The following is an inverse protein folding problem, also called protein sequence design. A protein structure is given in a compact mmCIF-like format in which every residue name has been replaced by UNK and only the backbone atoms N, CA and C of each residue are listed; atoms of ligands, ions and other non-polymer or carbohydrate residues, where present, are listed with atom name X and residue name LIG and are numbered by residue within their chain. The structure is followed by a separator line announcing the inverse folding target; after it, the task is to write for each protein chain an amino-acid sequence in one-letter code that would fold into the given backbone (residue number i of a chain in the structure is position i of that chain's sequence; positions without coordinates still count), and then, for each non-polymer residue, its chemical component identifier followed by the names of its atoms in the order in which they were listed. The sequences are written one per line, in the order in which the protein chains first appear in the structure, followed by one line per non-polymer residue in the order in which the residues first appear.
data_IF_122746486284
#
_entry.id   IF_122746486284
#
_cell.length_a   1.000
_cell.length_b   1.000
_cell.length_c   1.000
_cell.angle_alpha   90.00
_cell.angle_beta   90.00
_cell.angle_gamma   90.00
#
_symmetry.space_group_name_H-M   'P 1'
#
loop_
_entity.id
_entity.type
_entity.pdbx_description
1 polymer ?
#
# COMPACT_ATOMS: atom_id res chain seq x y z
N UNK A 1 37.11 17.33 8.50
CA UNK A 1 38.02 17.41 10.00
C UNK A 1 37.00 16.53 10.60
N UNK A 2 38.54 15.85 11.33
CA UNK A 2 37.89 15.22 12.54
C UNK A 2 37.82 15.80 14.43
N UNK A 3 36.28 16.31 14.58
CA UNK A 3 35.83 17.03 16.02
C UNK A 3 35.23 16.17 16.20
N UNK A 4 35.01 16.11 17.81
CA UNK A 4 34.70 15.24 18.86
C UNK A 4 33.22 16.22 18.69
N UNK A 5 33.35 17.20 18.42
CA UNK A 5 31.47 17.98 19.07
C UNK A 5 31.99 18.99 17.65
N UNK A 6 30.76 19.34 17.04
CA UNK A 6 30.60 20.32 16.05
C UNK A 6 29.55 21.44 16.93
N UNK A 7 30.34 22.65 17.09
CA UNK A 7 29.15 23.69 17.74
C UNK A 7 28.46 23.86 16.45
N UNK A 8 27.23 24.83 16.66
CA UNK A 8 26.03 24.70 15.99
C UNK A 8 26.50 25.71 14.74
N UNK A 9 26.51 25.95 13.29
CA UNK A 9 26.93 26.20 12.12
C UNK A 9 25.58 26.89 11.71
N UNK A 10 25.96 28.18 12.04
CA UNK A 10 24.92 29.50 10.60
C UNK A 10 26.13 29.78 9.83
N UNK A 11 26.05 28.99 8.72
CA UNK A 11 26.78 29.43 7.63
C UNK A 11 26.20 29.31 5.84
N UNK A 12 26.35 30.28 4.98
CA UNK A 12 25.91 29.92 3.97
C UNK A 12 26.50 28.61 3.53
N UNK A 13 27.53 28.08 3.65
CA UNK A 13 28.07 26.82 3.14
C UNK A 13 28.46 25.98 4.22
N UNK A 14 28.65 24.85 4.29
CA UNK A 14 28.68 23.83 5.44
C UNK A 14 29.46 23.25 4.48
N UNK A 15 30.84 22.92 4.64
CA UNK A 15 31.55 21.80 4.00
C UNK A 15 31.71 20.45 5.03
N UNK A 16 32.47 19.32 4.79
CA UNK A 16 32.56 18.05 4.57
C UNK A 16 32.48 18.03 6.42
N UNK A 17 32.09 17.90 7.10
CA UNK A 17 31.32 17.38 8.83
C UNK A 17 31.94 15.96 8.86
N UNK A 18 32.55 15.36 9.68
CA UNK A 18 32.77 14.48 10.50
C UNK A 18 32.85 14.51 12.17
N UNK A 19 32.03 14.23 12.62
CA UNK A 19 32.08 14.28 14.55
C UNK A 19 31.59 13.33 14.72
N UNK A 20 31.40 13.07 16.01
CA UNK A 20 31.06 12.19 16.97
C UNK A 20 29.39 13.17 17.41
N UNK A 21 29.43 14.00 17.28
CA UNK A 21 28.17 14.93 17.62
C UNK A 21 27.71 16.12 16.91
N UNK A 22 27.06 16.35 16.25
CA UNK A 22 26.61 17.37 15.71
C UNK A 22 25.18 18.08 16.30
N UNK A 23 25.38 19.44 17.24
CA UNK A 23 24.64 20.00 17.91
C UNK A 23 23.16 21.01 16.87
N UNK A 24 23.70 21.73 15.73
CA UNK A 24 22.58 21.71 15.27
C UNK A 24 23.40 22.27 13.57
N UNK A 25 23.04 22.46 12.76
CA UNK A 25 23.43 22.69 11.17
C UNK A 25 22.02 23.75 10.50
N UNK A 26 22.45 24.91 10.55
CA UNK A 26 21.88 26.26 9.39
C UNK A 26 22.09 26.23 8.04
N UNK A 27 22.36 25.72 7.26
CA UNK A 27 23.20 26.21 6.03
C UNK A 27 22.12 26.65 4.76
N UNK A 28 22.79 27.07 3.75
CA UNK A 28 21.77 27.34 2.60
C UNK A 28 21.97 25.48 2.12
N UNK A 29 23.37 25.35 1.71
CA UNK A 29 23.91 24.24 1.52
C UNK A 29 24.95 23.76 2.28
N UNK A 30 24.61 22.48 2.46
CA UNK A 30 25.51 21.55 3.35
C UNK A 30 26.14 20.21 2.73
N UNK A 31 27.60 20.32 2.48
CA UNK A 31 27.96 19.34 2.04
C UNK A 31 27.97 17.80 3.09
N UNK A 32 28.64 16.62 2.62
CA UNK A 32 28.37 15.60 3.16
C UNK A 32 28.46 15.51 4.84
N UNK A 33 27.02 15.30 5.33
CA UNK A 33 27.69 15.10 6.83
C UNK A 33 28.09 13.24 7.46
N UNK A 34 29.01 12.79 8.09
CA UNK A 34 29.15 12.02 8.91
C UNK A 34 29.23 11.79 10.44
N UNK A 35 28.18 12.09 11.24
CA UNK A 35 28.55 11.81 12.60
C UNK A 35 27.69 11.01 12.96
N UNK A 36 28.28 10.22 14.44
CA UNK A 36 27.10 9.41 15.06
C UNK A 36 26.12 9.65 15.35
N UNK A 37 26.03 11.23 16.04
CA UNK A 37 24.64 11.63 16.21
C UNK A 37 24.85 13.05 15.57
N UNK A 38 23.78 13.51 14.91
CA UNK A 38 23.28 15.02 14.31
C UNK A 38 22.14 15.35 14.96
N UNK A 39 21.66 16.17 15.27
CA UNK A 39 20.73 16.91 15.70
C UNK A 39 20.81 18.75 15.66
N UNK A 40 19.90 19.48 15.46
CA UNK A 40 18.62 19.67 14.03
C UNK A 40 19.89 19.64 13.19
N UNK A 41 18.90 19.76 12.07
CA UNK A 41 19.55 20.36 10.26
C UNK A 41 18.72 20.60 9.62
N UNK A 42 18.62 22.24 9.01
CA UNK A 42 17.95 23.07 8.51
C UNK A 42 18.89 23.65 6.86
N UNK A 43 18.43 22.53 6.10
CA UNK A 43 19.41 23.47 4.96
C UNK A 43 18.41 23.61 3.97
N UNK A 44 18.79 24.50 2.67
CA UNK A 44 18.01 24.44 1.47
C UNK A 44 18.06 23.07 0.35
N UNK A 45 19.86 22.78 0.88
CA UNK A 45 19.92 21.78 0.01
C UNK A 45 21.18 20.78 0.81
N UNK A 46 20.53 19.46 1.10
CA UNK A 46 21.25 18.64 1.92
C UNK A 46 22.29 17.63 1.19
N UNK A 47 23.22 17.94 1.09
CA UNK A 47 23.98 17.02 0.23
C UNK A 47 24.50 15.23 1.36
N UNK A 48 24.47 14.87 0.55
CA UNK A 48 24.18 12.99 2.04
C UNK A 48 24.56 12.79 2.88
N UNK A 49 23.84 12.50 3.88
CA UNK A 49 23.60 12.22 5.61
C UNK A 49 23.88 11.05 5.96
N UNK A 50 25.34 10.62 7.08
CA UNK A 50 25.52 9.26 7.21
C UNK A 50 25.52 9.63 8.78
N UNK A 51 24.44 9.15 9.13
CA UNK A 51 24.76 8.94 10.79
C UNK A 51 24.35 7.90 11.92
N UNK A 52 24.56 7.47 12.72
CA UNK A 52 24.09 6.61 13.68
C UNK A 52 22.60 6.77 14.02
N UNK A 53 22.21 8.37 14.74
CA UNK A 53 21.18 8.66 14.45
C UNK A 53 20.85 10.29 14.16
N UNK A 54 19.85 10.52 13.79
CA UNK A 54 19.42 11.83 13.07
C UNK A 54 18.17 12.30 13.37
N UNK A 55 17.99 13.99 14.54
CA UNK A 55 17.16 14.25 15.17
C UNK A 55 15.55 14.56 14.30
N UNK A 56 16.27 15.49 13.25
CA UNK A 56 15.20 16.57 12.37
C UNK A 56 15.95 16.80 11.35
N UNK A 57 15.45 16.21 10.14
CA UNK A 57 15.98 17.18 9.55
C UNK A 57 14.50 18.22 8.30
N UNK A 58 14.95 19.28 8.32
CA UNK A 58 14.36 19.78 7.49
C UNK A 58 15.41 20.73 5.97
N UNK A 59 14.52 20.18 5.18
CA UNK A 59 15.27 20.71 3.65
C UNK A 59 14.60 21.02 2.77
N UNK A 60 15.19 21.96 1.58
CA UNK A 60 13.84 22.18 0.41
C UNK A 60 14.62 20.78 -0.24
N UNK A 61 15.87 20.36 -0.40
CA UNK A 61 16.48 19.10 -1.44
C UNK A 61 16.58 18.36 -0.44
N UNK A 62 16.87 17.04 -0.34
CA UNK A 62 17.55 15.97 0.89
C UNK A 62 18.17 14.88 -0.09
N UNK A 63 19.46 14.96 -0.27
CA UNK A 63 20.20 14.17 -0.97
C UNK A 63 20.30 12.93 0.02
N UNK A 64 20.68 11.69 -0.20
CA UNK A 64 20.43 10.28 0.57
C UNK A 64 20.96 10.34 1.66
N UNK A 65 20.11 9.59 3.01
CA UNK A 65 20.08 10.01 3.69
C UNK A 65 20.13 8.18 4.47
N UNK A 66 21.19 7.71 4.97
CA UNK A 66 21.92 6.45 5.37
C UNK A 66 22.09 6.51 6.82
N UNK A 67 20.66 6.18 7.77
CA UNK A 67 20.85 6.24 8.97
C UNK A 67 20.69 5.09 10.01
N UNK A 68 21.07 4.39 11.05
CA UNK A 68 20.43 3.69 11.94
C UNK A 68 19.05 4.27 12.62
N UNK A 69 18.78 5.25 13.39
CA UNK A 69 17.33 5.96 13.51
C UNK A 69 17.53 7.65 12.86
N UNK A 70 16.40 7.94 12.20
CA UNK A 70 16.22 8.59 11.64
C UNK A 70 14.71 9.50 11.82
N UNK A 71 14.45 10.34 12.80
CA UNK A 71 13.72 11.41 13.78
C UNK A 71 13.31 12.33 12.56
N UNK A 72 12.07 12.78 12.78
CA UNK A 72 11.14 13.40 11.82
C UNK A 72 11.83 14.25 10.37
N UNK A 73 11.83 13.79 9.19
CA UNK A 73 12.01 14.54 7.80
C UNK A 73 10.85 15.01 7.21
N UNK A 74 11.37 16.25 7.27
CA UNK A 74 10.67 17.40 6.20
C UNK A 74 11.01 18.04 5.11
N UNK A 75 10.75 17.61 4.23
CA UNK A 75 11.33 18.00 2.47
C UNK A 75 10.42 18.53 1.73
N UNK A 76 10.82 19.56 0.81
CA UNK A 76 10.34 19.37 -0.64
C UNK A 76 10.33 17.50 -1.82
N UNK A 77 11.39 17.42 -1.67
CA UNK A 77 11.93 16.39 -2.01
C UNK A 77 12.65 16.11 -1.28
N UNK A 78 12.73 14.25 -1.28
CA UNK A 78 13.55 12.96 -0.80
C UNK A 78 13.73 12.39 -1.37
N UNK A 79 15.72 12.57 -1.32
CA UNK A 79 16.13 11.15 -2.36
C UNK A 79 16.44 10.16 -1.36
N UNK A 80 16.76 8.94 -1.76
CA UNK A 80 16.87 7.26 -1.40
C UNK A 80 17.13 7.27 0.37
N UNK A 81 16.00 7.06 1.13
CA UNK A 81 16.36 7.14 2.85
C UNK A 81 16.67 5.92 2.75
N UNK A 82 17.45 5.31 3.41
CA UNK A 82 18.16 4.15 3.91
C UNK A 82 18.41 3.83 5.67
N UNK A 83 16.91 3.48 6.26
CA UNK A 83 17.18 3.32 7.82
C UNK A 83 16.80 2.00 8.51
N UNK A 84 17.27 1.75 9.70
CA UNK A 84 16.67 0.88 10.40
C UNK A 84 15.23 0.92 10.82
N UNK A 85 15.24 2.26 11.47
CA UNK A 85 14.08 3.06 12.02
C UNK A 85 13.80 4.30 11.21
N UNK A 86 12.89 4.97 10.70
CA UNK A 86 12.40 5.89 10.00
C UNK A 86 11.44 6.52 10.54
N UNK A 87 11.25 7.56 11.64
CA UNK A 87 10.11 8.73 12.31
C UNK A 87 9.46 9.17 10.84
N UNK A 88 8.56 9.91 11.48
CA UNK A 88 7.56 10.36 10.04
C UNK A 88 8.17 11.27 8.97
N UNK A 89 8.20 11.13 7.53
CA UNK A 89 8.28 11.57 6.98
C UNK A 89 7.08 12.48 6.08
N UNK A 90 7.25 13.65 5.74
CA UNK A 90 6.68 14.45 5.25
C UNK A 90 7.36 15.59 4.16
N UNK A 91 6.71 14.39 2.74
CA UNK A 91 6.94 15.33 1.30
C UNK A 91 6.56 15.63 0.58
N UNK A 92 7.00 16.59 -0.37
CA UNK A 92 6.02 16.64 -1.51
C UNK A 92 6.32 15.78 -2.82
N UNK A 93 7.68 15.00 -2.30
CA UNK A 93 8.07 14.15 -3.49
C UNK A 93 9.18 13.33 -2.53
N UNK A 94 8.87 11.89 -2.35
CA UNK A 94 9.65 11.02 -1.97
C UNK A 94 10.20 9.95 -2.46
N UNK A 95 11.51 9.89 -3.07
CA UNK A 95 12.07 8.67 -4.13
C UNK A 95 11.91 7.27 -3.43
N UNK A 96 12.70 6.80 -2.93
CA UNK A 96 12.53 5.37 -2.36
C UNK A 96 12.77 5.69 -0.56
N UNK A 97 11.85 4.95 0.27
CA UNK A 97 12.47 4.48 1.39
C UNK A 97 12.59 3.00 1.70
N UNK A 98 13.81 2.54 2.11
CA UNK A 98 13.76 1.04 2.30
C UNK A 98 14.24 1.43 3.93
N UNK A 99 13.24 0.73 4.64
CA UNK A 99 13.65 0.45 6.26
C UNK A 99 13.00 -0.30 7.06
N UNK A 100 13.68 -1.32 7.72
CA UNK A 100 13.08 -1.90 8.71
C UNK A 100 11.63 -1.71 9.12
N UNK A 101 11.65 -0.93 9.88
CA UNK A 101 10.26 -0.24 10.34
C UNK A 101 9.97 1.51 9.97
N UNK A 102 9.22 2.22 8.91
CA UNK A 102 9.05 3.33 8.41
C UNK A 102 7.39 3.40 9.28
N UNK A 103 7.41 4.64 10.30
CA UNK A 103 6.63 5.23 10.71
C UNK A 103 5.74 5.91 9.65
N UNK A 104 4.99 6.98 10.10
CA UNK A 104 3.81 7.29 9.06
C UNK A 104 4.68 8.49 7.51
N UNK A 105 4.24 7.95 6.29
CA UNK A 105 4.45 8.80 5.51
C UNK A 105 3.31 9.28 4.93
N UNK A 106 3.51 10.69 4.67
CA UNK A 106 2.76 12.18 4.05
C UNK A 106 3.43 12.39 2.90
N UNK A 107 2.94 12.34 1.98
CA UNK A 107 3.45 12.69 0.48
C UNK A 107 2.67 12.93 -0.33
N UNK A 108 2.57 13.82 -1.27
CA UNK A 108 1.76 14.01 -2.65
C UNK A 108 2.41 12.95 -3.61
N UNK A 109 3.64 12.52 -3.72
CA UNK A 109 4.06 11.65 -4.76
C UNK A 109 5.47 10.80 -3.83
N UNK A 110 4.95 9.58 -3.92
CA UNK A 110 5.71 8.32 -3.29
C UNK A 110 6.18 7.35 -4.23
N UNK A 111 7.93 7.47 -4.39
CA UNK A 111 8.22 6.00 -5.33
C UNK A 111 8.71 5.14 -4.08
N UNK A 112 9.41 4.01 -4.45
CA UNK A 112 9.43 3.09 -4.41
C UNK A 112 9.36 2.45 -2.44
N UNK A 113 8.32 2.22 -1.30
CA UNK A 113 9.00 2.17 -0.60
C UNK A 113 8.98 0.66 -0.21
N UNK A 114 9.83 0.28 0.50
CA UNK A 114 10.44 -1.20 0.79
C UNK A 114 10.66 -1.49 2.36
N UNK A 115 9.78 -1.82 3.48
CA UNK A 115 9.96 -2.31 4.35
C UNK A 115 9.49 -3.66 4.97
N UNK A 116 10.12 -4.06 6.53
CA UNK A 116 9.69 -4.88 7.28
C UNK A 116 8.16 -4.61 7.76
N UNK A 117 8.39 -3.37 8.20
CA UNK A 117 6.64 -2.74 8.84
C UNK A 117 6.53 -1.76 8.52
N UNK A 118 5.24 -1.41 7.93
CA UNK A 118 4.98 0.37 7.52
C UNK A 118 3.68 0.48 8.27
N UNK A 119 4.14 1.78 9.20
CA UNK A 119 3.34 2.30 9.22
C UNK A 119 2.28 2.92 8.33
N UNK A 120 0.98 4.18 8.54
CA UNK A 120 0.15 4.28 7.72
C UNK A 120 1.02 5.28 6.62
N UNK A 121 0.60 4.63 5.38
CA UNK A 121 1.28 5.61 4.45
C UNK A 121 -0.06 6.37 3.80
N UNK A 122 0.13 8.02 3.57
CA UNK A 122 -0.91 8.63 3.26
C UNK A 122 -0.23 9.81 1.33
N UNK A 123 -0.84 9.30 0.50
CA UNK A 123 -0.16 9.98 -0.37
C UNK A 123 -1.21 10.53 -1.58
N UNK A 124 -1.26 10.93 -2.79
CA UNK A 124 -1.65 11.48 -3.76
C UNK A 124 -1.54 10.48 -4.84
N UNK A 125 -0.12 10.08 -4.94
CA UNK A 125 0.45 8.89 -5.42
C UNK A 125 1.41 8.13 -5.30
N UNK A 126 1.08 6.95 -5.39
CA UNK A 126 1.91 5.50 -4.53
C UNK A 126 2.24 4.63 -5.59
N UNK A 127 3.50 4.57 -5.84
CA UNK A 127 4.18 3.75 -6.50
C UNK A 127 4.34 2.22 -6.47
N UNK A 128 5.24 1.51 -5.87
CA UNK A 128 5.51 0.64 -5.32
C UNK A 128 5.66 0.10 -3.98
N UNK A 129 4.80 -0.42 -2.66
CA UNK A 129 5.01 -0.86 -1.73
C UNK A 129 5.21 -1.90 -1.12
N UNK A 130 6.01 -2.84 -0.94
CA UNK A 130 6.75 -3.68 -0.64
C UNK A 130 6.87 -4.09 0.87
N UNK A 131 5.67 -4.47 1.95
CA UNK A 131 5.91 -5.02 3.24
C UNK A 131 5.90 -5.85 3.56
N UNK A 132 6.67 -6.51 4.91
CA UNK A 132 5.94 -7.91 5.75
C UNK A 132 4.53 -7.03 6.00
N UNK A 133 4.58 -6.19 6.46
CA UNK A 133 3.07 -5.69 7.56
C UNK A 133 3.31 -4.48 6.88
N UNK A 134 1.63 -4.17 6.61
CA UNK A 134 1.47 -2.66 6.25
C UNK A 134 -0.23 -1.84 7.18
N UNK A 135 -0.31 -1.53 8.28
CA UNK A 135 -1.23 -0.92 8.47
C UNK A 135 -2.05 -0.54 7.48
N UNK A 136 -2.37 0.97 6.67
CA UNK A 136 -2.58 1.66 6.29
C UNK A 136 -2.34 2.07 5.16
N UNK A 137 -2.58 1.72 3.89
CA UNK A 137 -2.01 1.98 2.45
C UNK A 137 -3.45 3.35 2.18
N UNK A 138 -3.77 4.78 2.25
CA UNK A 138 -4.23 5.90 1.76
C UNK A 138 -3.62 6.69 0.80
N UNK A 139 -4.26 6.62 -0.54
CA UNK A 139 -3.56 6.94 -1.88
C UNK A 139 -4.83 7.17 -2.79
N UNK A 140 -4.54 8.36 -4.03
CA UNK A 140 -5.63 8.37 -4.53
C UNK A 140 -5.35 7.64 -6.14
N UNK A 141 -4.01 7.43 -5.89
CA UNK A 141 -3.59 6.52 -7.04
C UNK A 141 -2.29 5.24 -5.96
N UNK A 142 -2.72 4.24 -6.57
CA UNK A 142 -1.69 3.03 -5.91
C UNK A 142 -1.46 1.66 -6.73
N UNK A 143 0.00 1.87 -6.74
CA UNK A 143 0.61 1.05 -8.01
C UNK A 143 1.90 0.39 -7.99
N UNK A 144 1.73 -0.74 -7.96
CA UNK A 144 1.45 -1.96 -6.74
C UNK A 144 1.40 -2.12 -5.53
N UNK A 145 0.47 -2.89 -4.80
CA UNK A 145 0.90 -3.07 -3.08
C UNK A 145 1.07 -4.71 -3.17
N UNK A 146 2.75 -4.92 -2.51
CA UNK A 146 2.47 -6.35 -2.15
C UNK A 146 3.21 -6.45 -1.20
N UNK A 147 2.33 -6.94 -0.11
CA UNK A 147 2.66 -7.32 1.57
C UNK A 147 2.14 -8.67 2.22
N UNK A 148 2.82 -9.19 3.10
CA UNK A 148 2.08 -10.48 4.02
C UNK A 148 0.71 -10.07 4.45
N UNK A 149 0.94 -9.20 5.35
CA UNK A 149 -0.29 -8.83 6.18
C UNK A 149 -0.34 -7.01 5.52
N UNK A 150 -1.83 -6.94 5.45
CA UNK A 150 -2.29 -5.36 4.97
C UNK A 150 -3.45 -4.95 5.84
N UNK A 151 -3.40 -3.98 7.00
CA UNK A 151 -4.52 -3.47 7.75
C UNK A 151 -5.54 -3.06 6.85
N UNK A 152 -5.63 -1.88 5.58
CA UNK A 152 -6.51 -1.44 4.98
C UNK A 152 -5.66 -1.00 3.93
N UNK A 153 -6.27 -1.13 2.60
CA UNK A 153 -6.17 -0.35 1.49
C UNK A 153 -7.32 0.47 0.66
N UNK A 154 -7.44 2.11 1.27
CA UNK A 154 -8.07 3.33 0.44
C UNK A 154 -7.75 3.66 -0.11
N UNK A 155 -8.16 3.60 -1.96
CA UNK A 155 -7.71 3.85 -2.82
C UNK A 155 -8.57 4.50 -3.67
N UNK A 156 -8.50 5.54 -4.88
CA UNK A 156 -9.35 5.99 -5.80
C UNK A 156 -9.32 4.79 -6.92
N UNK A 157 -7.78 4.46 -7.18
CA UNK A 157 -7.76 3.93 -8.28
C UNK A 157 -6.24 2.42 -7.52
N UNK A 158 -6.59 1.38 -7.95
CA UNK A 158 -6.00 1.05 -6.99
C UNK A 158 -5.11 -0.43 -8.50
N UNK A 159 -3.86 -0.52 -8.84
CA UNK A 159 -3.65 -1.38 -9.91
C UNK A 159 -3.76 -2.58 -9.39
N UNK A 160 -2.58 -3.40 -8.71
CA UNK A 160 -2.53 -4.63 -8.33
C UNK A 160 -2.25 -4.23 -6.60
N UNK A 161 -3.36 -5.71 -6.08
CA UNK A 161 -3.00 -5.96 -5.00
C UNK A 161 -2.69 -6.98 -4.58
N UNK A 162 -1.33 -7.65 -4.04
CA UNK A 162 -1.12 -8.79 -3.83
C UNK A 162 -0.78 -9.23 -2.30
N UNK A 163 -1.43 -9.73 -1.61
CA UNK A 163 -1.09 -9.85 0.31
C UNK A 163 -1.54 -11.57 0.57
N UNK A 164 -1.01 -11.88 1.41
CA UNK A 164 -1.58 -13.26 2.36
C UNK A 164 -2.67 -12.68 2.63
N UNK A 165 -2.74 -11.76 3.99
CA UNK A 165 -4.09 -11.08 4.31
C UNK A 165 -4.43 -9.81 3.98
N UNK A 166 -5.65 -9.63 3.70
CA UNK A 166 -5.49 -8.24 3.50
C UNK A 166 -7.37 -7.48 4.30
N UNK A 167 -6.97 -6.61 4.72
CA UNK A 167 -8.46 -6.39 5.66
C UNK A 167 -8.92 -5.04 6.48
N UNK A 168 -9.41 -3.90 5.51
CA UNK A 168 -9.78 -3.96 4.73
C UNK A 168 -9.64 -2.99 3.49
N UNK A 169 -10.13 -3.71 1.90
CA UNK A 169 -10.13 -3.01 0.93
C UNK A 169 -11.05 -1.94 0.29
N UNK A 170 -11.12 -0.52 0.38
CA UNK A 170 -11.68 0.14 -0.26
C UNK A 170 -11.72 1.15 -1.46
N UNK A 171 -11.83 0.91 -2.44
CA UNK A 171 -11.49 1.36 -4.07
C UNK A 171 -12.22 1.98 -5.11
N UNK A 172 -12.32 2.77 -5.80
CA UNK A 172 -13.23 3.31 -6.89
C UNK A 172 -13.10 2.28 -7.82
N UNK A 173 -11.73 2.11 -8.21
CA UNK A 173 -10.99 1.09 -9.63
C UNK A 173 -10.27 -0.30 -8.64
N UNK A 174 -10.33 -1.67 -8.61
CA UNK A 174 -8.84 -2.20 -8.17
C UNK A 174 -8.62 -3.21 -9.34
N UNK A 175 -7.44 -3.30 -9.56
CA UNK A 175 -7.30 -4.18 -11.17
C UNK A 175 -5.68 -5.03 -11.35
N UNK A 176 -5.27 -6.03 -10.76
CA UNK A 176 -6.50 -7.18 -10.02
C UNK A 176 -5.71 -7.56 -8.34
N UNK A 177 -6.90 -7.83 -7.85
CA UNK A 177 -6.43 -8.57 -6.65
C UNK A 177 -5.82 -9.96 -6.47
N UNK A 178 -4.94 -10.12 -5.73
CA UNK A 178 -4.91 -11.75 -4.97
C UNK A 178 -4.37 -11.93 -3.82
N UNK A 179 -4.95 -12.59 -2.86
CA UNK A 179 -4.89 -12.64 -1.82
C UNK A 179 -5.33 -14.11 -1.19
N UNK A 180 -4.38 -14.64 -0.22
CA UNK A 180 -5.03 -15.88 0.46
C UNK A 180 -6.07 -15.81 1.29
N UNK A 181 -6.24 -14.97 1.90
CA UNK A 181 -7.47 -13.91 2.96
C UNK A 181 -7.51 -12.54 2.28
N UNK A 182 -9.40 -11.83 2.21
CA UNK A 182 -9.63 -11.10 2.15
C UNK A 182 -11.06 -10.90 2.60
N UNK A 183 -10.71 -9.75 3.40
CA UNK A 183 -12.27 -9.33 4.43
C UNK A 183 -12.60 -7.50 4.48
N UNK A 184 -13.44 -7.52 4.54
CA UNK A 184 -14.64 -7.14 3.56
C UNK A 184 -13.66 -6.40 2.06
N UNK A 185 -14.45 -6.27 1.21
CA UNK A 185 -13.95 -5.56 0.06
C UNK A 185 -14.99 -4.76 -0.77
N UNK A 186 -14.47 -3.36 -0.93
CA UNK A 186 -15.59 -2.49 -1.35
C UNK A 186 -14.97 -1.52 -2.44
N UNK A 187 -15.45 -1.80 -3.89
CA UNK A 187 -15.13 -1.65 -5.07
C UNK A 187 -16.26 -1.17 -5.83
N UNK A 188 -16.27 0.23 -6.54
CA UNK A 188 -17.47 0.20 -7.82
C UNK A 188 -16.75 -0.82 -9.08
N UNK A 189 -15.47 -0.80 -9.47
CA UNK A 189 -15.01 -1.72 -10.56
C UNK A 189 -13.75 -2.70 -9.63
N UNK A 190 -14.15 -3.72 -10.01
CA UNK A 190 -13.28 -4.50 -9.82
C UNK A 190 -12.79 -5.90 -11.18
N UNK A 191 -11.13 -6.00 -11.56
CA UNK A 191 -11.39 -6.62 -12.71
C UNK A 191 -11.34 -8.49 -12.28
N UNK A 192 -10.06 -8.81 -11.54
CA UNK A 192 -9.85 -10.20 -11.07
C UNK A 192 -10.05 -10.04 -9.73
N UNK A 193 -10.80 -10.93 -8.69
CA UNK A 193 -10.73 -11.15 -7.38
C UNK A 193 -10.17 -12.80 -7.58
N UNK A 194 -9.00 -13.10 -6.94
CA UNK A 194 -8.31 -14.40 -6.75
C UNK A 194 -7.74 -14.82 -5.34
N UNK A 195 -8.71 -15.59 -4.38
CA UNK A 195 -8.60 -15.71 -3.18
C UNK A 195 -8.56 -17.00 -2.94
N UNK A 196 -8.16 -17.54 -1.77
CA UNK A 196 -8.62 -18.94 -1.17
C UNK A 196 -9.92 -18.71 -0.25
N UNK A 197 -9.89 -17.40 1.21
CA UNK A 197 -11.14 -17.17 1.29
C UNK A 197 -11.20 -15.68 1.28
N UNK A 198 -12.73 -15.33 0.98
CA UNK A 198 -13.21 -13.88 0.82
C UNK A 198 -13.96 -13.67 1.73
N UNK A 199 -14.69 -12.37 2.59
CA UNK A 199 -15.59 -12.17 3.32
C UNK A 199 -15.91 -10.33 2.87
N UNK A 200 -17.36 -10.37 2.96
CA UNK A 200 -17.94 -9.73 1.55
C UNK A 200 -17.27 -9.04 0.52
N UNK A 201 -17.68 -9.48 -0.36
CA UNK A 201 -17.13 -8.30 -1.27
C UNK A 201 -18.81 -7.59 -1.31
N UNK A 202 -18.38 -5.97 -2.06
CA UNK A 202 -19.42 -5.17 -2.60
C UNK A 202 -18.58 -4.69 -3.59
N UNK A 203 -19.60 -4.96 -4.98
CA UNK A 203 -18.80 -4.30 -5.98
C UNK A 203 -19.75 -4.01 -6.95
N UNK A 204 -19.87 -3.15 -7.70
CA UNK A 204 -20.88 -2.53 -8.66
C UNK A 204 -20.59 -2.95 -9.98
N UNK A 205 -19.67 -3.68 -10.54
CA UNK A 205 -18.93 -4.33 -11.65
C UNK A 205 -17.86 -4.96 -11.15
N UNK A 206 -17.83 -6.75 -11.77
CA UNK A 206 -16.45 -7.44 -11.26
C UNK A 206 -16.64 -8.29 -13.02
N UNK A 207 -15.29 -8.83 -13.40
CA UNK A 207 -15.08 -9.13 -14.71
C UNK A 207 -15.04 -10.68 -14.00
N UNK A 208 -14.32 -11.05 -12.45
CA UNK A 208 -14.00 -12.57 -12.32
C UNK A 208 -13.91 -12.76 -10.50
N UNK A 209 -14.52 -13.44 -9.97
CA UNK A 209 -14.28 -13.94 -8.56
C UNK A 209 -13.74 -14.99 -8.34
N UNK A 210 -12.65 -15.60 -8.38
CA UNK A 210 -12.38 -16.74 -7.94
C UNK A 210 -11.83 -17.19 -6.46
N UNK A 211 -12.14 -17.61 -5.82
CA UNK A 211 -12.64 -18.21 -4.24
C UNK A 211 -12.56 -19.49 -3.69
N UNK A 212 -11.98 -20.10 -3.34
CA UNK A 212 -12.43 -21.66 -2.44
C UNK A 212 -13.60 -21.42 -1.52
N UNK A 213 -13.60 -20.40 -1.02
CA UNK A 213 -15.06 -19.90 0.30
C UNK A 213 -15.25 -19.05 0.15
N UNK A 214 -16.57 -18.10 -0.05
CA UNK A 214 -16.51 -16.82 -0.12
C UNK A 214 -17.72 -16.53 0.69
N UNK A 215 -18.06 -15.63 1.60
CA UNK A 215 -19.17 -15.62 2.70
C UNK A 215 -20.80 -14.74 1.64
N UNK A 216 -20.12 -14.03 0.92
CA UNK A 216 -20.96 -13.18 0.40
C UNK A 216 -20.46 -11.94 -0.61
N UNK A 217 -21.29 -12.73 -2.27
CA UNK A 217 -21.05 -11.60 -3.37
C UNK A 217 -22.16 -10.23 -3.30
N UNK A 218 -21.95 -8.92 -3.47
CA UNK A 218 -23.36 -8.11 -3.82
C UNK A 218 -22.43 -7.55 -4.58
N UNK A 219 -22.68 -8.29 -6.28
CA UNK A 219 -22.16 -7.16 -7.58
C UNK A 219 -23.42 -6.89 -8.45
N UNK A 220 -23.10 -5.94 -8.81
CA UNK A 220 -24.47 -5.66 -9.28
C UNK A 220 -24.32 -6.48 -10.93
N UNK A 221 -23.48 -6.40 -11.31
CA UNK A 221 -23.11 -7.50 -12.51
C UNK A 221 -21.62 -8.06 -12.61
N UNK A 222 -21.89 -8.93 -12.91
CA UNK A 222 -20.50 -9.84 -12.67
C UNK A 222 -20.59 -11.02 -14.46
N UNK A 223 -19.55 -11.03 -14.36
CA UNK A 223 -19.04 -11.97 -15.53
C UNK A 223 -19.44 -13.28 -15.25
N UNK A 224 -18.16 -13.48 -14.22
CA UNK A 224 -18.10 -15.20 -13.63
C UNK A 224 -17.37 -15.39 -12.08
N UNK A 225 -18.23 -15.95 -11.67
CA UNK A 225 -17.94 -16.51 -10.25
C UNK A 225 -17.84 -18.00 -10.44
N UNK A 226 -16.38 -18.24 -10.09
CA UNK A 226 -16.36 -19.49 -9.03
C UNK A 226 -15.44 -19.81 -7.85
N UNK A 227 -16.67 -20.38 -7.18
CA UNK A 227 -16.48 -20.39 -5.60
C UNK A 227 -16.64 -22.25 -5.40
N UNK A 228 -15.84 -22.28 -4.68
CA UNK A 228 -16.33 -23.58 -3.84
C UNK A 228 -17.31 -24.08 -3.05
N UNK A 229 -16.98 -22.88 -2.30
CA UNK A 229 -18.56 -22.86 -1.02
C UNK A 229 -18.97 -21.60 -1.17
N UNK A 230 -20.07 -20.83 -1.02
CA UNK A 230 -20.62 -19.75 -1.42
C UNK A 230 -21.72 -19.14 0.25
N UNK A 231 -22.01 -18.22 0.57
CA UNK A 231 -23.37 -18.26 1.46
C UNK A 231 -23.59 -16.65 0.71
N UNK A 232 -24.59 -15.91 1.30
CA UNK A 232 -25.73 -15.46 0.17
C UNK A 232 -25.21 -14.70 -0.67
N UNK A 233 -25.61 -14.72 -2.14
CA UNK A 233 -25.10 -13.79 -3.36
C UNK A 233 -26.48 -12.62 -3.58
N UNK A 234 -26.16 -11.49 -3.01
CA UNK A 234 -27.32 -10.71 -2.85
C UNK A 234 -28.15 -10.50 -4.14
N UNK A 235 -27.47 -9.60 -5.37
CA UNK A 235 -27.50 -9.78 -6.44
C UNK A 235 -26.54 -9.54 -7.41
N UNK A 236 -26.50 -10.38 -8.50
CA UNK A 236 -25.78 -10.59 -9.31
C UNK A 236 -26.55 -10.70 -10.80
N UNK A 237 -26.73 -9.79 -12.09
CA UNK A 237 -26.88 -10.14 -13.58
C UNK A 237 -25.33 -10.87 -14.22
N UNK A 238 -25.72 -12.36 -14.32
CA UNK A 238 -24.17 -13.29 -14.40
C UNK A 238 -24.75 -12.83 -16.60
N UNK A 239 -23.87 -12.65 -17.38
CA UNK A 239 -24.45 -12.60 -18.70
C UNK A 239 -24.36 -14.05 -19.11
N UNK A 240 -25.57 -14.21 -20.35
CA UNK A 240 -25.70 -15.54 -20.92
C UNK A 240 -24.19 -16.50 -21.30
N UNK A 241 -23.00 -15.52 -21.68
CA UNK A 241 -21.68 -16.51 -22.83
C UNK A 241 -21.46 -17.06 -21.73
N UNK A 242 -20.83 -17.31 -20.58
CA UNK A 242 -19.91 -17.96 -20.35
C UNK A 242 -20.09 -18.98 -19.29
N UNK A 243 -20.97 -19.72 -18.67
CA UNK A 243 -21.61 -20.66 -18.56
C UNK A 243 -21.05 -22.03 -18.16
N UNK A 244 -19.96 -21.98 -19.02
CA UNK A 244 -19.02 -23.78 -19.60
C UNK A 244 -18.41 -24.12 -17.69
N UNK A 245 -18.03 -23.25 -16.70
CA UNK A 245 -17.22 -23.85 -15.90
C UNK A 245 -17.71 -22.80 -13.95
N UNK A 246 -18.62 -22.86 -14.10
CA UNK A 246 -19.36 -23.06 -12.69
C UNK A 246 -18.77 -24.91 -12.02
N UNK A 247 -18.22 -25.10 -11.17
CA UNK A 247 -17.99 -26.42 -10.74
C UNK A 247 -18.84 -26.63 -9.71
N UNK A 248 -20.14 -26.87 -10.21
CA UNK A 248 -21.15 -27.48 -9.73
C UNK A 248 -21.02 -29.08 -8.56
N UNK A 249 -20.41 -28.64 -7.28
CA UNK A 249 -20.01 -29.73 -6.73
C UNK A 249 -20.90 -29.07 -5.04
N UNK A 250 -20.79 -27.85 -5.10
CA UNK A 250 -21.77 -27.64 -3.95
C UNK A 250 -22.31 -26.38 -3.86
N UNK A 251 -23.04 -25.61 -4.79
CA UNK A 251 -23.88 -24.32 -4.89
C UNK A 251 -25.09 -24.82 -5.02
N UNK A 252 -25.94 -25.69 -4.18
CA UNK A 252 -27.28 -26.43 -4.15
C UNK A 252 -28.39 -25.28 -3.66
N UNK A 253 -28.19 -24.32 -3.28
CA UNK A 253 -29.18 -23.38 -2.08
C UNK A 253 -29.25 -22.23 -3.55
N UNK A 254 -28.20 -21.46 -4.17
CA UNK A 254 -28.64 -20.21 -4.98
C UNK A 254 -28.97 -20.46 -6.32
N UNK A 255 -28.90 -21.58 -6.83
CA UNK A 255 -29.07 -22.06 -8.25
C UNK A 255 -30.57 -22.50 -8.40
N UNK A 256 -31.27 -22.39 -7.41
CA UNK A 256 -32.82 -22.40 -7.15
C UNK A 256 -33.51 -21.14 -7.50
N UNK A 257 -33.12 -20.24 -6.54
CA UNK A 257 -33.18 -18.98 -6.64
C UNK A 257 -32.50 -18.26 -7.82
N UNK A 258 -32.02 -18.02 -8.51
CA UNK A 258 -31.58 -17.60 -9.59
C UNK A 258 -32.29 -17.91 -11.31
N UNK A 259 -32.18 -19.28 -10.98
CA UNK A 259 -32.70 -20.08 -12.10
C UNK A 259 -34.12 -20.21 -12.21
N UNK A 260 -34.83 -19.49 -11.07
CA UNK A 260 -36.19 -19.73 -11.01
C UNK A 260 -37.00 -18.44 -11.72
N UNK A 261 -36.24 -17.39 -11.26
CA UNK A 261 -36.65 -15.91 -11.94
C UNK A 261 -35.98 -15.73 -13.28
N UNK A 262 -34.76 -16.12 -13.78
CA UNK A 262 -34.72 -16.26 -15.47
C UNK A 262 -34.68 -16.79 -16.23
N UNK A 263 -34.96 -18.15 -16.01
CA UNK A 263 -34.81 -19.29 -17.12
C UNK A 263 -35.99 -20.29 -16.43
N UNK A 264 -37.22 -20.24 -16.74
CA UNK A 264 -38.32 -21.63 -15.92
C UNK A 264 -37.86 -22.74 -16.76
N UNK A 265 -37.51 -22.87 -18.16
CA UNK A 265 -37.50 -23.86 -18.92
C UNK A 265 -36.54 -24.52 -18.76
N UNK A 266 -35.23 -23.80 -18.47
CA UNK A 266 -33.95 -24.90 -18.69
C UNK A 266 -33.58 -24.99 -17.28
N UNK A 267 -34.07 -25.26 -15.75
CA UNK A 267 -33.84 -25.14 -14.95
C UNK A 267 -34.38 -26.83 -14.56
N UNK A 268 -35.79 -26.97 -15.30
CA UNK A 268 -36.07 -28.73 -15.08
C UNK A 268 -35.19 -29.66 -16.09
N UNK A 269 -34.23 -29.37 -16.50
CA UNK A 269 -33.36 -29.97 -17.10
C UNK A 269 -32.22 -30.29 -16.43
N UNK A 270 -31.84 -29.29 -15.72
CA UNK A 270 -30.57 -29.65 -14.66
C UNK A 270 -30.69 -30.25 -13.16
N UNK A 271 -32.22 -29.98 -12.59
CA UNK A 271 -32.65 -30.66 -11.83
C UNK A 271 -34.24 -31.20 -12.08
N UNK A 272 -33.84 -32.56 -12.38
CA UNK A 272 -34.94 -33.41 -12.04
C UNK A 272 -35.49 -33.95 -10.67
N UNK A 273 -36.47 -33.71 -10.40
CA UNK A 273 -36.99 -33.28 -8.86
C UNK A 273 -37.25 -34.27 -7.77
#
# INVERSE_FOLDING_TARGET
FAATECSPVAAAECSAVVAAECSAVAAAECFPIAAAECSPVAAAECSPVAAAECSVVAAAECSPVAAAECSPIAAAECSPIDAAECSPVTAAECSVVAAAECSPVAAAECFPIAAAECFPIAAAECSVVAAAECSVVAAAECSPVAAAECSAVVAAECSVVAAAECSPIAAAECSPLAAAACYPVAAAVCSHIAATECYPIAAAECSAVVAAECSAVAAAECSSVAAAECSPIAAVRVFPGFYSRIILRYCRRVIRCCCSRVFPRSCSRVFPG
#
